data_IF_445827407832
#
_entry.id   IF_445827407832
#
_cell.length_a   1.000
_cell.length_b   1.000
_cell.length_c   1.000
_cell.angle_alpha   90.00
_cell.angle_beta   90.00
_cell.angle_gamma   90.00
#
_symmetry.space_group_name_H-M   'P 1'
#
loop_
_entity.id
_entity.type
_entity.pdbx_description
1 polymer ?
#
# COMPACT_ATOMS: atom_id res chain seq x y z
N UNK A 1 3.48 -11.26 18.59
CA UNK A 1 4.44 -10.82 18.29
C UNK A 1 4.06 -10.78 16.69
N UNK A 2 4.10 -9.38 16.42
CA UNK A 2 3.62 -9.13 15.17
C UNK A 2 4.36 -8.59 14.26
N UNK A 3 3.95 -8.96 12.76
CA UNK A 3 4.83 -8.92 11.44
C UNK A 3 5.62 -7.80 11.58
N UNK A 4 4.50 -6.06 12.24
CA UNK A 4 5.04 -4.99 12.03
C UNK A 4 5.98 -4.62 12.76
N UNK A 5 6.51 -5.21 14.07
CA UNK A 5 7.69 -5.43 15.08
C UNK A 5 8.85 -5.76 14.26
N UNK A 6 9.11 -6.23 13.26
CA UNK A 6 10.00 -6.54 12.56
C UNK A 6 10.28 -5.56 11.52
N UNK A 7 9.35 -5.12 11.45
CA UNK A 7 9.35 -3.88 10.07
C UNK A 7 10.19 -2.45 10.44
N UNK A 8 10.15 -2.19 12.44
CA UNK A 8 10.32 -1.04 12.78
C UNK A 8 11.55 -1.58 13.11
N UNK A 9 12.32 -2.92 13.31
CA UNK A 9 13.14 -2.92 13.30
C UNK A 9 14.80 -3.07 12.08
N UNK A 10 14.01 -3.84 11.10
CA UNK A 10 14.82 -4.00 10.51
C UNK A 10 15.73 -2.29 9.49
N UNK A 11 16.90 -1.99 9.59
CA UNK A 11 17.20 -0.65 9.43
C UNK A 11 16.47 -0.15 8.20
N UNK A 12 16.10 1.23 8.17
CA UNK A 12 14.88 2.40 7.23
C UNK A 12 15.37 1.92 5.53
N UNK A 13 14.07 0.70 5.62
CA UNK A 13 13.56 0.12 4.34
C UNK A 13 13.55 1.22 3.02
N UNK A 14 14.72 1.70 2.61
CA UNK A 14 14.66 2.99 1.49
C UNK A 14 13.57 2.18 0.48
N UNK A 15 12.30 2.93 0.72
CA UNK A 15 11.51 2.34 -0.16
C UNK A 15 11.79 1.93 -1.36
N UNK A 16 11.08 0.95 -1.66
CA UNK A 16 11.58 0.19 -3.02
C UNK A 16 11.25 1.21 -4.35
N UNK A 17 12.24 1.58 -5.14
CA UNK A 17 11.69 2.68 -6.38
C UNK A 17 10.48 2.25 -7.06
N UNK A 18 9.97 0.98 -7.43
CA UNK A 18 8.97 0.90 -8.02
C UNK A 18 7.60 1.19 -6.71
N UNK A 19 7.76 1.58 -5.31
CA UNK A 19 6.46 2.17 -4.93
C UNK A 19 6.66 3.70 -4.77
N UNK A 20 8.01 4.57 -4.61
CA UNK A 20 8.79 5.49 -4.30
C UNK A 20 7.46 6.21 -5.13
N UNK A 21 7.13 6.45 -6.54
CA UNK A 21 5.93 7.62 -6.75
C UNK A 21 4.71 7.45 -6.38
N UNK A 22 4.35 6.28 -5.91
CA UNK A 22 3.27 5.82 -5.36
C UNK A 22 2.82 7.26 -3.67
N UNK A 23 4.18 7.12 -3.38
CA UNK A 23 4.11 8.10 -1.60
C UNK A 23 4.35 9.13 -1.95
N UNK A 24 4.38 9.78 -3.21
CA UNK A 24 4.20 11.78 -3.33
C UNK A 24 3.09 12.06 -2.86
N UNK A 25 2.86 12.97 -2.33
CA UNK A 25 1.93 13.73 -1.82
C UNK A 25 0.76 13.61 -2.50
N UNK A 26 0.70 13.89 -3.91
CA UNK A 26 0.00 14.01 -5.37
C UNK A 26 -0.63 12.83 -5.29
N UNK A 27 -0.39 11.54 -5.03
CA UNK A 27 -0.99 9.92 -4.46
C UNK A 27 -1.26 9.57 -3.60
N UNK A 28 -1.33 10.70 -2.60
CA UNK A 28 -1.73 10.08 -1.39
C UNK A 28 -3.07 9.25 -0.90
N UNK A 29 -3.99 10.01 -1.86
CA UNK A 29 -5.17 9.30 -1.63
C UNK A 29 -5.02 7.45 -2.46
N UNK A 30 -4.34 7.46 -3.77
CA UNK A 30 -3.97 6.27 -4.34
C UNK A 30 -3.34 5.03 -3.31
N UNK A 31 -2.35 5.63 -2.60
CA UNK A 31 -1.70 4.66 -1.90
C UNK A 31 -2.77 4.82 -0.15
N UNK A 32 -3.51 5.61 0.33
CA UNK A 32 -4.45 4.95 0.99
C UNK A 32 -5.08 3.93 0.53
N UNK A 33 -5.42 4.37 -0.54
CA UNK A 33 -7.00 2.99 -1.43
C UNK A 33 -5.76 1.80 -1.47
N UNK A 34 -4.64 1.86 -2.04
CA UNK A 34 -3.55 0.57 -1.96
C UNK A 34 -3.87 -0.45 -0.21
N UNK A 35 -2.96 0.61 0.22
CA UNK A 35 -3.01 0.09 2.06
C UNK A 35 -4.20 -0.22 2.63
N UNK A 36 -5.83 0.28 2.04
CA UNK A 36 -6.73 -0.66 2.77
C UNK A 36 -7.01 -1.24 1.63
N UNK A 37 -7.07 -1.51 0.68
CA UNK A 37 -6.99 -2.95 -0.15
C UNK A 37 -6.33 -4.08 0.23
N UNK A 38 -5.15 -4.07 0.58
CA UNK A 38 -3.99 -4.68 1.16
C UNK A 38 -4.13 -5.23 2.52
N UNK A 39 -5.12 -4.31 3.72
CA UNK A 39 -5.19 -4.45 4.99
C UNK A 39 -6.88 -5.29 4.95
N UNK A 40 -7.25 -5.59 3.87
CA UNK A 40 -9.00 -5.87 3.86
C UNK A 40 -8.38 -7.41 3.13
N UNK A 41 -7.48 -7.59 3.01
CA UNK A 41 -6.75 -9.17 1.81
C UNK A 41 -6.89 -9.31 0.47
N UNK A 42 -7.09 -8.15 0.21
CA UNK A 42 -7.08 -8.15 -1.66
C UNK A 42 -8.78 -8.09 -1.77
N UNK A 43 -9.58 -8.03 -0.76
CA UNK A 43 -11.44 -8.33 -0.90
C UNK A 43 -11.57 -6.63 -1.39
N UNK A 44 -11.92 -6.48 -2.47
CA UNK A 44 -12.27 -4.94 -3.37
C UNK A 44 -14.01 -4.65 -2.86
N UNK A 45 -14.84 -5.65 -2.20
CA UNK A 45 -15.87 -5.61 -1.56
C UNK A 45 -15.89 -5.06 -0.03
N UNK A 46 -15.17 -5.58 0.77
CA UNK A 46 -14.67 -4.71 1.90
C UNK A 46 -13.97 -3.51 1.67
N UNK A 47 -13.11 -3.65 1.01
CA UNK A 47 -12.33 -2.46 0.68
C UNK A 47 -13.37 -1.15 0.42
N UNK A 48 -13.78 -1.59 -0.50
CA UNK A 48 -14.62 0.10 -1.27
C UNK A 48 -16.00 0.42 -0.11
N UNK A 49 -16.46 -0.54 0.58
CA UNK A 49 -17.13 -0.27 2.31
C UNK A 49 -16.38 0.11 2.99
N UNK A 50 -15.21 0.04 3.50
CA UNK A 50 -14.12 1.17 4.48
C UNK A 50 -13.63 2.15 3.77
N UNK A 51 -13.75 2.33 2.59
CA UNK A 51 -13.54 3.47 1.49
C UNK A 51 -14.57 4.31 1.51
N UNK A 52 -15.75 4.18 1.77
CA UNK A 52 -17.10 5.19 1.23
C UNK A 52 -17.14 4.95 -0.25
N UNK A 53 -16.15 4.05 -0.60
CA UNK A 53 -16.36 4.26 -2.84
C UNK A 53 -17.40 3.28 -3.14
N UNK A 54 -17.50 3.74 -4.23
CA UNK A 54 -18.46 2.75 -5.38
C UNK A 54 -16.68 1.69 -6.11
N UNK A 55 -17.53 0.17 -6.01
CA UNK A 55 -16.35 -0.58 -6.74
C UNK A 55 -15.57 -0.17 -7.84
N UNK A 56 -16.50 0.19 -8.28
CA UNK A 56 -15.97 0.61 -9.91
C UNK A 56 -14.37 2.10 -10.09
N UNK A 57 -14.73 2.88 -8.53
CA UNK A 57 -14.22 3.82 -8.74
C UNK A 57 -13.00 2.96 -7.59
N UNK A 58 -12.70 2.43 -6.89
CA UNK A 58 -11.57 1.44 -6.19
C UNK A 58 -11.12 0.65 -7.49
N UNK A 59 -11.54 -0.22 -8.58
CA UNK A 59 -10.85 -0.72 -9.65
C UNK A 59 -10.06 0.36 -10.32
N UNK A 60 -10.85 1.29 -10.51
CA UNK A 60 -9.95 2.61 -11.38
C UNK A 60 -8.42 2.95 -10.41
N UNK A 61 -8.69 3.19 -9.48
CA UNK A 61 -7.57 3.74 -8.20
C UNK A 61 -6.53 2.63 -8.39
N UNK A 62 -6.97 1.48 -8.52
CA UNK A 62 -6.27 0.32 -8.15
C UNK A 62 -5.32 0.26 -9.55
N UNK A 63 -6.37 0.04 -11.06
CA UNK A 63 -5.33 -0.17 -11.87
C UNK A 63 -4.26 1.17 -11.91
N UNK A 64 -4.66 2.45 -11.30
CA UNK A 64 -3.65 3.61 -11.24
C UNK A 64 -2.66 3.43 -10.45
N UNK A 65 -2.70 2.43 -9.44
CA UNK A 65 -1.25 2.43 -8.58
C UNK A 65 -0.89 0.96 -9.39
N UNK A 66 -1.52 0.30 -9.99
CA UNK A 66 -0.48 -0.55 -10.86
C UNK A 66 0.22 -0.03 -12.05
N UNK A 67 -0.42 0.60 -12.77
CA UNK A 67 0.23 2.23 -13.47
C UNK A 67 1.39 2.79 -13.17
N UNK A 68 1.39 3.37 -11.84
CA UNK A 68 2.10 3.76 -11.35
C UNK A 68 3.22 3.24 -10.78
N UNK A 69 3.26 2.39 -10.40
CA UNK A 69 4.02 1.24 -9.90
C UNK A 69 4.73 0.27 -10.35
N UNK A 70 4.01 -0.31 -11.65
CA UNK A 70 4.44 -1.78 -12.09
C UNK A 70 4.09 -2.71 -11.48
N UNK A 71 3.67 -2.70 -10.13
CA UNK A 71 3.25 -4.00 -9.57
C UNK A 71 2.09 -4.94 -9.59
N UNK A 72 1.75 -6.10 -9.74
CA UNK A 72 0.85 -6.81 -10.36
C UNK A 72 0.43 -7.30 -8.86
N UNK A 73 -0.93 -6.68 -8.19
CA UNK A 73 -1.38 -6.97 -7.40
C UNK A 73 -2.24 -8.32 -6.91
N UNK A 74 -1.70 -9.08 -8.07
CA UNK A 74 -2.65 -10.61 -8.01
C UNK A 74 -1.23 -11.83 -7.95
N UNK A 75 -0.01 -11.25 -7.61
CA UNK A 75 1.30 -11.64 -7.19
C UNK A 75 1.39 -11.16 -5.97
N UNK A 76 1.64 -12.57 -5.01
CA UNK A 76 1.82 -12.40 -3.52
C UNK A 76 2.73 -11.71 -3.15
N UNK A 77 3.99 -11.36 -3.98
CA UNK A 77 5.41 -10.87 -3.71
C UNK A 77 5.20 -9.54 -3.60
N UNK A 78 4.41 -8.94 -4.68
CA UNK A 78 4.71 -7.39 -5.22
C UNK A 78 2.90 -6.77 -3.95
N UNK A 79 1.99 -7.51 -3.73
CA UNK A 79 1.50 -7.77 -2.52
C UNK A 79 2.50 -7.06 -1.22
N UNK A 80 2.86 -8.40 -0.94
CA UNK A 80 3.73 -7.81 0.12
C UNK A 80 5.00 -6.44 0.22
N UNK A 81 5.51 -6.41 -0.99
CA UNK A 81 6.56 -5.27 -1.18
C UNK A 81 5.52 -4.36 -0.82
N UNK A 82 4.51 -3.88 -1.54
CA UNK A 82 3.82 -2.62 -2.17
C UNK A 82 3.64 -2.67 -0.32
N UNK A 83 2.63 -3.27 0.33
CA UNK A 83 2.14 -3.68 1.92
C UNK A 83 3.22 -3.06 2.77
N UNK A 84 4.37 -3.44 2.69
CA UNK A 84 5.34 -3.09 3.86
C UNK A 84 6.13 -1.62 3.81
N UNK A 85 6.06 -1.49 2.48
CA UNK A 85 6.60 -0.27 1.92
C UNK A 85 6.00 0.89 2.64
N UNK A 86 4.39 0.74 2.23
CA UNK A 86 3.01 1.65 2.93
C UNK A 86 3.14 1.80 3.89
N UNK A 87 3.16 0.19 4.75
CA UNK A 87 3.19 0.76 6.58
C UNK A 87 4.86 1.49 6.87
N UNK A 88 5.54 1.16 6.73
CA UNK A 88 6.66 2.00 6.83
C UNK A 88 6.70 3.37 7.00
N UNK A 89 6.16 3.65 5.61
CA UNK A 89 6.31 4.96 4.93
C UNK A 89 5.72 5.72 5.60
N UNK A 90 3.95 5.47 6.23
CA UNK A 90 3.02 5.72 7.47
C UNK A 90 3.83 5.75 9.05
N UNK A 91 4.36 4.72 9.42
CA UNK A 91 5.06 4.66 10.84
C UNK A 91 5.99 5.91 10.58
N UNK A 92 6.89 5.80 10.28
CA UNK A 92 8.26 7.14 10.07
C UNK A 92 8.98 6.53 10.58
N UNK A 93 10.05 6.89 10.29
CA UNK A 93 11.68 6.15 11.25
C UNK A 93 10.78 6.48 12.68
N UNK A 94 11.04 5.74 14.01
CA UNK A 94 10.82 5.64 15.20
C UNK A 94 11.64 6.91 15.46
N UNK A 95 11.02 7.57 16.00
CA UNK A 95 11.28 8.68 16.85
C UNK A 95 12.14 8.61 17.87
N UNK A 96 13.61 8.13 18.10
CA UNK A 96 13.70 8.22 19.55
C UNK A 96 14.17 9.44 19.91
#
# INVERSE_FOLDING_TARGET
IGPYRLLAALPALQPDAAVRPLLEPVHAELARTAETFLDCAGQAGRTAQRLGIHRQTLYYRLSRVRQLTGLDLDAGEDRLLLHMTLKAARLGPPRR
#
